data_IF_558125289243
#
_entry.id   IF_558125289243
#
_cell.length_a   1.000
_cell.length_b   1.000
_cell.length_c   1.000
_cell.angle_alpha   90.00
_cell.angle_beta   90.00
_cell.angle_gamma   90.00
#
_symmetry.space_group_name_H-M   'P 1'
#
loop_
_entity.id
_entity.type
_entity.pdbx_description
1 polymer ?
#
# COMPACT_ATOMS: atom_id res chain seq x y z
N UNK A 1 25.64 -3.45 -13.99
CA UNK A 1 24.23 -3.03 -13.64
C UNK A 1 23.41 -1.74 -14.30
N UNK A 2 22.50 -2.10 -14.72
CA UNK A 2 22.07 -0.91 -15.30
C UNK A 2 20.72 0.00 -14.40
N UNK A 3 21.28 1.01 -14.06
CA UNK A 3 20.07 1.80 -13.26
C UNK A 3 19.29 2.33 -13.56
N UNK A 4 18.08 1.49 -13.40
CA UNK A 4 16.62 2.54 -13.98
C UNK A 4 16.30 3.93 -13.55
N UNK A 5 15.78 4.58 -14.72
CA UNK A 5 15.17 6.05 -14.25
C UNK A 5 13.35 5.94 -13.44
N UNK A 6 13.34 6.93 -13.26
CA UNK A 6 12.25 6.95 -11.90
C UNK A 6 10.78 6.68 -13.36
N UNK A 7 10.82 7.24 -14.41
CA UNK A 7 9.95 6.84 -15.19
C UNK A 7 9.39 5.28 -15.61
N UNK A 8 10.62 4.91 -16.35
CA UNK A 8 10.74 3.27 -16.46
C UNK A 8 10.63 2.45 -15.02
N UNK A 9 10.47 2.99 -13.79
CA UNK A 9 10.08 2.20 -12.53
C UNK A 9 8.70 1.94 -12.85
N UNK A 10 8.09 3.45 -12.65
CA UNK A 10 6.54 3.57 -12.86
C UNK A 10 6.03 2.73 -13.55
N UNK A 11 6.42 3.13 -15.04
CA UNK A 11 5.57 2.03 -15.84
C UNK A 11 5.47 1.04 -16.07
N UNK A 12 6.75 0.34 -15.25
CA UNK A 12 6.36 -1.16 -15.19
C UNK A 12 6.20 -1.69 -13.71
N UNK A 13 5.88 -0.58 -12.78
CA UNK A 13 4.72 -0.65 -11.85
C UNK A 13 3.58 -1.03 -12.44
N UNK A 14 2.95 0.30 -13.12
CA UNK A 14 1.61 0.10 -13.70
C UNK A 14 1.40 -0.96 -14.52
N UNK A 15 2.50 -1.41 -15.28
CA UNK A 15 1.80 -2.91 -16.28
C UNK A 15 1.81 -4.23 -15.05
N UNK A 16 2.57 -4.06 -14.40
CA UNK A 16 2.70 -5.62 -13.72
C UNK A 16 1.62 -5.58 -12.21
N UNK A 17 1.08 -3.95 -11.66
CA UNK A 17 0.26 -3.65 -11.02
C UNK A 17 -0.84 -3.83 -11.34
N UNK A 18 -1.68 -4.54 -12.05
CA UNK A 18 -3.36 -4.09 -12.33
C UNK A 18 -3.48 -4.79 -11.38
N UNK A 19 -3.91 -3.99 -10.54
CA UNK A 19 -4.61 -3.81 -9.08
C UNK A 19 -6.32 -4.06 -9.27
N UNK A 20 -6.69 -5.76 -8.59
CA UNK A 20 -7.95 -5.26 -8.34
C UNK A 20 -8.69 -3.82 -7.80
N UNK A 21 -10.21 -3.83 -8.08
CA UNK A 21 -10.50 -2.37 -7.27
C UNK A 21 -10.16 -2.46 -5.73
N UNK A 22 -9.42 -1.88 -5.42
CA UNK A 22 -8.18 -0.99 -4.48
C UNK A 22 -9.59 -0.08 -3.58
N UNK A 23 -10.59 0.26 -3.76
CA UNK A 23 -11.66 1.18 -3.41
C UNK A 23 -12.39 0.48 -1.73
N UNK A 24 -12.11 -0.81 -1.61
CA UNK A 24 -12.71 -1.48 -0.51
C UNK A 24 -12.08 -1.68 0.61
N UNK A 25 -10.43 -1.71 0.28
CA UNK A 25 -9.03 -1.63 0.98
C UNK A 25 -8.67 -0.14 1.46
N UNK A 26 -7.75 -0.58 2.94
CA UNK A 26 -7.18 0.66 3.49
C UNK A 26 -5.76 0.16 3.35
N UNK A 27 -4.91 0.13 3.14
CA UNK A 27 -2.90 -0.33 3.52
C UNK A 27 -2.37 0.86 4.66
N UNK A 28 -2.01 0.35 5.26
CA UNK A 28 -1.30 1.35 6.12
C UNK A 28 0.28 0.61 7.04
N UNK A 29 1.34 1.10 6.87
CA UNK A 29 2.28 1.03 7.45
C UNK A 29 3.78 1.56 6.95
N UNK A 30 4.61 1.34 7.54
CA UNK A 30 6.20 1.71 7.25
C UNK A 30 6.55 1.03 5.58
N UNK A 31 6.90 1.76 4.58
CA UNK A 31 7.65 0.65 3.71
C UNK A 31 9.48 1.36 3.95
N UNK A 32 9.52 0.01 3.89
CA UNK A 32 11.27 -0.04 4.14
C UNK A 32 11.84 0.22 2.73
N UNK A 33 12.98 0.85 2.75
CA UNK A 33 13.56 0.28 1.12
C UNK A 33 14.02 -1.03 0.25
N UNK A 34 14.01 -2.22 1.60
CA UNK A 34 13.80 -3.76 1.16
C UNK A 34 12.52 -3.56 0.39
N UNK A 35 11.57 -2.84 0.60
CA UNK A 35 10.66 -3.50 0.16
C UNK A 35 9.17 -3.88 1.05
N UNK A 36 9.78 -4.18 2.08
CA UNK A 36 8.82 -4.59 3.40
C UNK A 36 8.33 -3.63 4.14
N UNK A 37 6.85 -4.29 4.49
CA UNK A 37 6.00 -3.44 4.53
C UNK A 37 6.13 -3.40 7.06
N UNK A 38 6.02 -1.98 7.56
CA UNK A 38 6.91 -2.31 8.95
C UNK A 38 5.23 -1.83 9.21
N UNK A 39 5.18 -2.56 11.13
CA UNK A 39 4.07 -1.94 11.39
C UNK A 39 4.02 -0.46 11.94
N UNK A 40 3.07 0.22 11.85
CA UNK A 40 3.06 1.46 12.46
C UNK A 40 2.15 1.19 13.89
N UNK A 41 2.46 2.67 15.16
CA UNK A 41 1.33 2.36 16.13
C UNK A 41 0.13 2.70 16.09
N UNK A 42 -0.92 2.43 16.56
CA UNK A 42 -1.88 3.05 16.74
C UNK A 42 -3.13 2.43 15.43
N UNK A 43 -2.62 1.29 15.08
CA UNK A 43 -3.67 0.20 14.06
C UNK A 43 -4.77 0.02 14.45
N UNK A 44 -4.91 -0.27 16.34
CA UNK A 44 -6.54 -0.34 16.15
C UNK A 44 -7.50 0.97 15.81
N UNK A 45 -6.69 2.42 16.29
CA UNK A 45 -8.00 3.99 16.15
C UNK A 45 -7.79 3.93 14.27
N UNK A 46 -7.09 3.08 13.55
CA UNK A 46 -6.87 3.42 12.03
C UNK A 46 -8.16 2.00 11.71
N UNK A 47 -8.08 0.97 12.28
CA UNK A 47 -9.10 0.00 12.04
C UNK A 47 -10.32 0.14 12.54
N UNK A 48 -10.82 1.15 13.46
CA UNK A 48 -11.91 1.75 13.85
C UNK A 48 -11.97 2.66 12.87
N UNK A 49 -11.84 4.01 12.47
CA UNK A 49 -12.10 4.78 11.72
C UNK A 49 -12.09 4.11 10.02
N UNK A 50 -11.12 2.93 9.81
CA UNK A 50 -11.63 2.76 8.27
C UNK A 50 -13.22 2.01 8.51
N UNK A 51 -13.38 1.10 8.95
CA UNK A 51 -14.44 0.60 9.42
C UNK A 51 -15.85 1.49 9.73
N UNK A 52 -15.58 2.94 10.40
CA UNK A 52 -16.46 4.02 10.63
C UNK A 52 -16.80 4.39 9.07
N UNK A 53 -15.86 4.70 8.45
CA UNK A 53 -15.89 4.85 6.84
C UNK A 53 -15.96 3.76 5.82
N UNK A 54 -17.54 2.76 5.89
CA UNK A 54 -17.77 1.82 6.06
C UNK A 54 -16.51 0.88 4.51
N UNK A 55 -15.24 1.47 5.04
CA UNK A 55 -14.06 0.08 3.78
C UNK A 55 -13.89 -1.40 4.50
N UNK A 56 -14.33 -2.03 3.91
CA UNK A 56 -14.02 -3.54 4.34
C UNK A 56 -13.12 -3.93 4.61
N UNK A 57 -11.76 -3.56 4.46
CA UNK A 57 -10.80 -4.28 4.75
C UNK A 57 -9.29 -3.28 4.95
N UNK A 58 -9.09 -3.76 5.97
CA UNK A 58 -7.62 -2.69 6.20
C UNK A 58 -6.50 -3.56 6.27
N UNK A 59 -5.54 -3.67 4.97
CA UNK A 59 -3.74 -4.66 5.50
C UNK A 59 -2.95 -3.57 6.30
N UNK A 60 -2.39 -4.52 7.03
CA UNK A 60 -0.83 -3.41 8.20
C UNK A 60 0.47 -4.49 8.31
#
# INVERSE_FOLDING_TARGET
MKRLTKTEIFSRLEENNRLPDLEPFYLTGELALSGQLRPVKGVLSIALEAKRRNRRTLIV
#
